data_IF_140394602963
#
_entry.id   IF_140394602963
#
_cell.length_a   1.000
_cell.length_b   1.000
_cell.length_c   1.000
_cell.angle_alpha   90.00
_cell.angle_beta   90.00
_cell.angle_gamma   90.00
#
_symmetry.space_group_name_H-M   'P 1'
#
loop_
_entity.id
_entity.type
_entity.pdbx_description
1 polymer ?
#
# COMPACT_ATOMS: atom_id res chain seq x y z
N UNK A 1 3.56 -11.80 -14.62
CA UNK A 1 2.76 -10.46 -15.68
C UNK A 1 3.09 -9.27 -15.35
N UNK A 2 3.80 -8.54 -16.46
CA UNK A 2 4.24 -7.00 -16.34
C UNK A 2 3.10 -6.32 -15.80
N UNK A 3 2.86 -5.82 -14.70
CA UNK A 3 2.05 -4.88 -14.04
C UNK A 3 2.04 -3.70 -14.59
N UNK A 4 1.20 -3.05 -15.96
CA UNK A 4 1.36 -2.52 -17.05
C UNK A 4 0.27 -1.34 -16.29
N UNK A 5 0.51 -1.00 -14.65
CA UNK A 5 -0.66 -0.30 -14.24
C UNK A 5 0.31 1.01 -13.87
N UNK A 6 1.44 0.15 -13.36
CA UNK A 6 2.54 1.42 -12.64
C UNK A 6 4.16 1.33 -13.20
N UNK A 7 4.58 2.36 -13.44
CA UNK A 7 5.79 2.63 -14.03
C UNK A 7 6.95 3.28 -13.24
N UNK A 8 7.62 2.88 -12.86
CA UNK A 8 8.70 3.38 -11.70
C UNK A 8 9.70 4.57 -12.61
N UNK A 9 9.67 5.42 -12.19
CA UNK A 9 10.36 6.67 -12.77
C UNK A 9 11.92 6.66 -13.01
N UNK A 10 12.89 6.68 -13.76
CA UNK A 10 14.79 7.07 -13.88
C UNK A 10 14.81 8.46 -12.98
N UNK A 11 15.10 8.89 -11.88
CA UNK A 11 15.86 9.32 -11.53
C UNK A 11 17.33 9.36 -11.20
N UNK A 12 18.19 8.88 -11.53
CA UNK A 12 19.43 8.60 -11.37
C UNK A 12 20.64 9.59 -11.72
N UNK A 13 20.16 10.51 -13.04
CA UNK A 13 20.88 11.40 -13.06
C UNK A 13 20.88 12.44 -12.00
N UNK A 14 19.84 12.67 -11.20
CA UNK A 14 19.40 13.63 -10.23
C UNK A 14 19.85 13.40 -8.78
N UNK A 15 20.50 12.41 -8.36
CA UNK A 15 20.22 12.10 -7.44
C UNK A 15 21.92 12.31 -7.08
N UNK A 16 21.90 12.94 -5.53
CA UNK A 16 23.31 13.89 -4.80
C UNK A 16 23.49 13.38 -3.44
N UNK A 17 22.74 12.61 -3.17
CA UNK A 17 23.19 12.26 -1.59
C UNK A 17 22.67 10.54 -1.16
N UNK A 18 23.11 9.82 0.03
CA UNK A 18 22.97 8.65 0.47
C UNK A 18 22.27 8.34 1.63
N UNK A 19 22.24 7.12 2.11
CA UNK A 19 21.41 6.91 3.11
C UNK A 19 21.94 7.48 4.42
N UNK A 20 23.25 8.42 4.56
CA UNK A 20 24.01 9.21 5.96
C UNK A 20 22.57 10.07 5.89
N UNK A 21 21.31 10.94 5.09
CA UNK A 21 20.56 10.96 5.58
C UNK A 21 20.05 10.47 6.67
N UNK A 22 19.76 9.69 6.52
CA UNK A 22 18.87 8.55 7.93
C UNK A 22 19.47 7.79 8.47
N UNK A 23 20.08 8.29 9.32
CA UNK A 23 21.32 7.18 9.65
C UNK A 23 20.68 6.17 10.78
N UNK A 24 19.88 6.89 11.67
CA UNK A 24 18.76 5.45 12.37
C UNK A 24 17.91 4.57 12.07
N UNK A 25 17.46 4.56 10.70
CA UNK A 25 16.71 3.79 9.85
C UNK A 25 16.56 2.78 8.54
N UNK A 26 18.43 2.61 8.47
CA UNK A 26 18.70 1.61 7.57
C UNK A 26 17.78 1.70 6.23
N UNK A 27 17.85 2.53 5.51
CA UNK A 27 16.84 2.74 4.63
C UNK A 27 16.48 2.08 3.20
N UNK A 28 15.69 1.57 2.59
CA UNK A 28 15.14 0.61 2.15
C UNK A 28 15.75 1.39 0.87
N UNK A 29 16.85 0.47 -0.24
CA UNK A 29 17.04 1.11 -1.62
C UNK A 29 17.36 -0.12 -2.60
N UNK A 30 17.40 0.48 -3.74
CA UNK A 30 17.08 -0.43 -5.27
C UNK A 30 15.66 -0.63 -5.59
N UNK A 31 15.62 -1.58 -6.22
CA UNK A 31 14.70 -2.03 -6.50
C UNK A 31 13.38 -2.16 -5.70
N UNK A 32 12.35 -1.45 -5.00
CA UNK A 32 11.31 -2.11 -4.00
C UNK A 32 9.48 -1.64 -4.44
N UNK A 33 9.50 -2.61 -4.11
CA UNK A 33 7.93 -2.70 -3.86
C UNK A 33 7.09 -1.82 -2.36
N UNK A 34 6.52 -0.47 -2.32
CA UNK A 34 5.91 -0.14 -1.33
C UNK A 34 4.83 -0.16 -1.84
N UNK A 35 4.27 -0.78 -0.98
CA UNK A 35 2.84 -1.02 -0.78
C UNK A 35 2.20 -1.68 -2.36
N UNK A 36 2.89 -2.38 -2.50
CA UNK A 36 2.70 -3.41 -3.59
C UNK A 36 2.82 -2.44 -5.37
N UNK A 37 3.35 -1.43 -4.83
CA UNK A 37 3.87 -0.46 -6.19
C UNK A 37 4.83 -0.68 -6.60
N UNK A 38 5.86 -0.54 -7.64
CA UNK A 38 7.16 -0.56 -7.97
C UNK A 38 7.74 0.85 -7.78
N UNK A 39 8.96 0.99 -7.27
CA UNK A 39 9.93 1.87 -7.10
C UNK A 39 11.66 1.82 -7.64
N UNK A 40 11.83 2.72 -8.31
CA UNK A 40 13.60 2.44 -8.28
C UNK A 40 14.01 3.08 -7.47
N UNK A 41 14.84 3.27 -6.29
CA UNK A 41 15.31 3.97 -5.45
C UNK A 41 16.96 4.08 -5.69
N UNK A 42 17.73 4.47 -5.86
CA UNK A 42 18.85 4.68 -5.61
C UNK A 42 19.71 3.96 -4.89
N UNK A 43 20.98 3.66 -4.48
CA UNK A 43 22.18 2.92 -3.79
C UNK A 43 23.24 3.51 -3.82
N UNK A 44 23.90 3.61 -2.13
CA UNK A 44 25.33 4.29 -2.11
C UNK A 44 24.94 5.60 -1.66
N UNK A 45 26.02 6.39 -2.09
CA UNK A 45 26.32 7.85 -1.92
C UNK A 45 25.21 8.35 -2.84
N UNK A 46 24.36 8.02 -3.85
CA UNK A 46 23.79 8.18 -4.62
C UNK A 46 22.47 7.58 -4.56
N UNK A 47 21.95 7.27 -3.53
CA UNK A 47 20.19 6.81 -3.71
C UNK A 47 19.43 7.59 -3.51
N UNK A 48 19.76 9.37 -2.76
CA UNK A 48 18.48 10.09 -2.86
C UNK A 48 18.75 11.36 -4.05
N UNK A 49 17.76 12.28 -3.89
CA UNK A 49 17.06 13.64 -4.30
C UNK A 49 17.37 14.26 -3.09
N UNK A 50 18.66 14.78 -2.34
CA UNK A 50 18.34 15.86 -0.96
C UNK A 50 18.24 17.18 -1.50
N UNK A 51 17.13 17.72 -0.85
CA UNK A 51 16.88 18.91 -1.06
C UNK A 51 16.51 19.97 0.46
N UNK A 52 16.48 20.95 -0.09
CA UNK A 52 16.64 22.27 1.04
C UNK A 52 18.13 22.85 1.82
N UNK A 53 17.99 22.96 3.03
CA UNK A 53 19.00 23.81 3.81
C UNK A 53 20.07 22.88 3.64
N UNK A 54 21.53 23.70 2.89
CA UNK A 54 22.91 22.68 2.97
C UNK A 54 22.55 21.83 2.14
N UNK A 55 21.85 21.08 0.99
CA UNK A 55 21.69 20.10 0.52
C UNK A 55 21.37 20.33 -1.20
N UNK A 56 20.10 20.13 -1.82
CA UNK A 56 20.36 21.03 -3.33
C UNK A 56 19.40 21.81 -3.24
N UNK A 57 19.22 22.60 -4.40
CA UNK A 57 17.95 23.48 -4.57
C UNK A 57 17.40 23.17 -5.67
N UNK A 58 16.34 24.14 -6.38
CA UNK A 58 15.58 23.54 -7.27
C UNK A 58 16.05 22.46 -8.12
N UNK A 59 15.08 21.70 -8.64
CA UNK A 59 15.55 20.48 -9.56
C UNK A 59 14.48 20.29 -10.21
N UNK A 60 14.49 19.96 -11.81
CA UNK A 60 13.30 19.73 -12.28
C UNK A 60 13.68 17.91 -13.15
N UNK A 61 12.62 17.24 -12.75
CA UNK A 61 12.50 15.67 -13.19
C UNK A 61 11.68 15.98 -14.22
N UNK A 62 12.35 15.12 -15.13
CA UNK A 62 11.47 15.37 -16.86
C UNK A 62 10.80 13.78 -16.88
N UNK A 63 9.07 13.73 -17.07
CA UNK A 63 8.58 13.12 -17.09
C UNK A 63 8.21 12.40 -18.35
N UNK A 64 7.88 13.38 -19.23
CA UNK A 64 7.89 12.91 -20.63
C UNK A 64 6.61 11.72 -20.72
N UNK A 65 5.73 11.38 -20.47
CA UNK A 65 4.25 10.85 -20.37
C UNK A 65 3.11 11.57 -19.68
N UNK A 66 1.99 10.73 -20.72
CA UNK A 66 0.92 10.99 -19.65
C UNK A 66 0.89 9.78 -18.49
N UNK A 67 0.17 10.17 -17.47
CA UNK A 67 -0.37 9.49 -16.08
C UNK A 67 -1.37 10.05 -15.53
N UNK A 68 -2.47 8.83 -15.05
CA UNK A 68 -3.53 9.24 -14.30
C UNK A 68 -2.64 9.93 -12.66
N UNK A 69 -1.51 9.50 -12.55
CA UNK A 69 -1.09 9.59 -11.21
C UNK A 69 0.64 9.60 -11.09
N UNK A 70 0.48 10.72 -10.49
CA UNK A 70 2.36 10.75 -10.09
C UNK A 70 3.03 10.35 -8.22
N UNK A 71 2.97 9.04 -7.91
CA UNK A 71 3.55 8.41 -6.61
C UNK A 71 4.90 9.20 -6.20
N UNK A 72 5.16 9.85 -5.38
CA UNK A 72 6.28 10.08 -4.54
C UNK A 72 6.47 9.71 -3.81
N UNK A 73 8.14 8.78 -3.30
CA UNK A 73 8.19 8.25 -2.06
C UNK A 73 9.50 9.37 -1.45
N UNK A 74 8.97 10.22 -0.65
CA UNK A 74 10.02 11.23 -0.03
C UNK A 74 9.59 11.28 1.24
N UNK A 75 10.57 12.38 2.10
CA UNK A 75 10.49 12.27 3.19
C UNK A 75 11.38 13.39 4.13
N UNK A 76 11.01 14.66 4.90
CA UNK A 76 11.09 15.39 5.76
C UNK A 76 12.35 14.94 6.75
N UNK A 77 13.46 15.07 6.79
CA UNK A 77 14.67 14.42 7.46
C UNK A 77 14.96 14.82 8.67
N UNK A 78 14.30 16.31 9.19
CA UNK A 78 13.83 16.46 10.34
C UNK A 78 12.82 16.86 10.95
N UNK A 79 12.12 17.42 12.03
CA UNK A 79 11.19 18.05 12.97
C UNK A 79 10.99 18.60 13.44
N UNK A 80 10.41 19.91 14.10
CA UNK A 80 10.24 20.43 15.14
C UNK A 80 8.74 20.22 15.58
N UNK A 81 7.69 19.49 15.40
CA UNK A 81 6.79 19.32 15.58
C UNK A 81 6.70 18.86 17.09
N UNK A 82 7.32 17.99 17.62
CA UNK A 82 7.95 17.15 18.87
C UNK A 82 8.60 18.53 19.93
N UNK A 83 8.82 19.70 19.27
CA UNK A 83 9.35 20.88 20.26
C UNK A 83 8.40 21.70 20.50
N UNK A 84 7.13 21.42 19.81
CA UNK A 84 5.99 22.35 19.74
C UNK A 84 5.90 23.59 18.44
N UNK A 85 6.38 23.15 17.43
CA UNK A 85 6.54 23.63 16.20
C UNK A 85 4.81 23.52 15.85
N UNK A 86 4.49 24.58 14.36
CA UNK A 86 3.19 24.52 13.96
C UNK A 86 3.19 23.50 12.62
N UNK A 87 2.03 22.77 13.03
CA UNK A 87 2.05 21.57 12.12
C UNK A 87 1.46 22.45 10.73
N UNK A 88 2.40 22.02 9.31
CA UNK A 88 1.91 22.65 8.08
C UNK A 88 2.57 23.60 7.84
N UNK A 89 3.79 23.26 8.06
CA UNK A 89 5.28 24.01 8.00
C UNK A 89 5.41 23.83 6.23
N UNK A 90 5.49 24.96 5.53
CA UNK A 90 5.95 25.16 4.17
C UNK A 90 7.22 24.27 3.88
N UNK A 91 7.55 23.01 2.99
CA UNK A 91 8.73 22.86 3.00
C UNK A 91 9.31 22.73 1.51
N UNK A 92 8.27 22.96 0.59
CA UNK A 92 8.42 23.14 -1.19
C UNK A 92 7.21 23.43 -1.75
N UNK A 93 7.20 23.48 -3.01
CA UNK A 93 6.35 23.59 -4.27
C UNK A 93 6.65 22.12 -5.07
N UNK A 94 6.13 21.72 -5.42
CA UNK A 94 5.80 20.92 -6.57
C UNK A 94 4.90 21.12 -7.62
N UNK A 95 6.00 21.20 -8.78
CA UNK A 95 5.31 21.75 -9.81
C UNK A 95 5.59 20.63 -11.73
N UNK A 96 3.87 20.16 -11.88
CA UNK A 96 3.72 19.86 -12.74
C UNK A 96 3.69 20.25 -14.54
N UNK A 97 4.41 20.68 -15.06
CA UNK A 97 4.34 20.99 -16.41
C UNK A 97 3.87 20.24 -17.42
N UNK A 98 2.46 20.71 -18.16
CA UNK A 98 1.98 20.04 -19.53
C UNK A 98 2.57 20.52 -20.64
N UNK A 99 2.66 19.75 -21.30
CA UNK A 99 2.67 20.01 -23.32
C UNK A 99 2.12 20.87 -23.43
N UNK A 100 1.16 21.42 -22.88
CA UNK A 100 0.22 22.48 -23.48
C UNK A 100 0.64 23.73 -22.85
N UNK A 101 1.47 23.69 -21.77
CA UNK A 101 2.18 24.93 -21.08
C UNK A 101 1.38 24.80 -19.90
N UNK A 102 0.34 24.57 -19.29
CA UNK A 102 -0.03 24.30 -18.29
C UNK A 102 1.01 23.82 -17.08
N UNK A 103 1.02 24.67 -15.68
CA UNK A 103 1.63 24.32 -15.10
C UNK A 103 0.74 24.22 -13.95
N UNK A 104 0.84 22.68 -13.32
CA UNK A 104 0.09 22.47 -11.28
C UNK A 104 0.78 22.41 -10.99
N UNK A 105 0.76 23.75 -9.74
CA UNK A 105 1.69 24.07 -8.38
C UNK A 105 0.56 23.40 -7.22
N UNK A 106 1.40 22.81 -6.61
CA UNK A 106 1.22 21.98 -4.81
C UNK A 106 1.90 22.68 -4.12
N UNK A 107 1.41 22.99 -2.73
CA UNK A 107 2.31 23.03 -1.83
C UNK A 107 2.17 21.36 -1.23
N UNK A 108 3.45 21.19 -0.49
CA UNK A 108 3.92 20.07 0.18
C UNK A 108 4.76 21.06 1.46
N UNK A 109 3.96 20.22 2.36
CA UNK A 109 3.80 21.13 4.06
C UNK A 109 4.15 20.23 4.56
N UNK A 110 4.71 20.02 5.83
CA UNK A 110 4.87 19.39 7.06
C UNK A 110 3.79 18.29 7.72
N UNK A 111 3.37 17.54 7.61
CA UNK A 111 2.28 16.22 8.37
C UNK A 111 1.04 16.09 7.23
N UNK A 112 1.43 16.72 6.15
CA UNK A 112 -0.07 16.86 5.00
C UNK A 112 0.84 16.02 4.16
N UNK A 113 1.39 16.61 3.16
CA UNK A 113 2.02 15.99 1.97
C UNK A 113 3.45 15.41 2.45
N UNK A 114 4.03 15.67 3.22
CA UNK A 114 5.33 14.87 3.80
C UNK A 114 5.57 14.86 5.52
N UNK A 115 6.33 14.03 5.97
CA UNK A 115 7.00 14.26 7.17
C UNK A 115 8.16 13.47 7.34
N UNK A 116 8.86 13.46 8.76
CA UNK A 116 9.85 13.23 8.97
C UNK A 116 9.68 11.80 9.64
N UNK A 117 10.42 10.99 10.20
CA UNK A 117 9.61 10.09 11.74
C UNK A 117 8.99 10.80 12.18
N UNK A 118 8.19 9.74 12.41
CA UNK A 118 6.78 10.43 13.60
C UNK A 118 6.31 9.50 14.49
N UNK A 119 6.08 9.43 15.86
CA UNK A 119 5.30 8.74 16.81
C UNK A 119 3.92 8.23 16.45
N UNK A 120 3.38 7.69 17.16
CA UNK A 120 1.60 6.97 17.26
C UNK A 120 0.71 8.29 17.39
N UNK A 121 0.01 7.95 16.35
CA UNK A 121 -1.22 9.53 16.09
C UNK A 121 -0.54 10.63 15.50
N UNK A 122 1.04 10.79 14.78
CA UNK A 122 1.74 11.69 14.39
C UNK A 122 2.16 11.79 12.48
N UNK A 123 1.20 10.53 11.60
CA UNK A 123 1.13 10.11 10.53
C UNK A 123 0.65 11.71 10.18
N UNK A 124 1.30 11.61 9.03
CA UNK A 124 0.78 12.62 7.82
C UNK A 124 -0.56 12.39 7.49
N UNK A 125 -1.69 13.53 6.86
CA UNK A 125 -3.10 13.60 6.56
C UNK A 125 -3.12 13.12 5.59
N UNK A 126 -1.95 13.10 4.24
CA UNK A 126 -2.28 13.15 2.79
C UNK A 126 -1.36 12.11 1.70
N UNK A 127 -0.60 11.55 2.69
CA UNK A 127 0.36 10.36 2.15
C UNK A 127 0.13 8.95 3.01
N UNK A 128 0.74 8.04 2.56
CA UNK A 128 0.99 6.51 2.96
C UNK A 128 1.76 6.31 3.46
N UNK A 129 2.36 4.89 4.31
CA UNK A 129 3.35 4.79 4.78
C UNK A 129 4.11 3.79 3.55
N UNK A 130 4.52 3.86 3.78
CA UNK A 130 6.01 2.92 2.77
C UNK A 130 5.53 1.32 3.17
N UNK A 131 5.15 1.35 4.00
CA UNK A 131 4.52 -0.74 4.46
C UNK A 131 3.12 -0.72 4.49
N UNK A 132 3.29 -1.79 3.78
CA UNK A 132 1.55 -2.27 3.62
C UNK A 132 0.77 -2.82 5.16
N UNK A 133 -0.23 -2.65 5.25
CA UNK A 133 -1.03 -3.16 6.19
C UNK A 133 -0.30 -5.16 6.27
N UNK A 134 -0.48 -5.68 7.61
CA UNK A 134 -0.53 -7.10 7.46
C UNK A 134 -0.84 -7.96 9.05
N UNK A 135 -2.06 -8.72 8.59
CA UNK A 135 -2.09 -9.69 9.75
C UNK A 135 -0.88 -10.00 10.56
N UNK A 136 -1.57 -10.27 11.71
CA UNK A 136 -0.86 -10.50 12.68
C UNK A 136 -0.36 -12.04 12.53
N UNK A 137 0.49 -13.05 13.01
CA UNK A 137 0.78 -14.55 12.63
C UNK A 137 -0.05 -14.95 13.56
N UNK A 138 -1.52 -15.96 12.69
CA UNK A 138 -3.00 -16.34 13.69
C UNK A 138 -1.97 -17.36 14.69
N UNK A 139 -1.07 -18.00 14.60
CA UNK A 139 -0.93 -19.16 15.18
C UNK A 139 0.12 -19.14 16.32
N UNK A 140 0.81 -18.22 16.32
CA UNK A 140 2.49 -17.64 16.65
C UNK A 140 2.54 -16.37 17.22
N UNK A 141 3.70 -16.08 18.37
CA UNK A 141 3.72 -14.46 18.24
C UNK A 141 3.80 -14.31 20.23
N UNK A 142 3.75 -13.38 20.25
CA UNK A 142 3.76 -12.71 21.70
C UNK A 142 2.50 -12.41 22.39
N UNK A 143 1.76 -13.26 23.02
CA UNK A 143 0.64 -13.25 23.60
C UNK A 143 0.42 -12.33 24.66
N UNK A 144 1.36 -11.50 25.21
CA UNK A 144 1.03 -10.64 26.06
C UNK A 144 0.83 -8.95 25.26
N UNK A 145 0.70 -9.11 23.99
CA UNK A 145 -0.07 -8.14 23.48
C UNK A 145 -0.85 -8.41 23.06
N UNK A 146 -1.99 -9.36 23.87
CA UNK A 146 -3.28 -9.51 23.82
C UNK A 146 -4.45 -8.50 23.22
N UNK A 147 -4.26 -7.33 23.67
CA UNK A 147 -5.16 -6.23 23.56
C UNK A 147 -4.57 -5.54 21.51
N UNK A 148 -3.30 -5.68 21.73
CA UNK A 148 -3.65 -5.61 19.74
C UNK A 148 -3.33 -6.40 19.12
N UNK A 149 -3.21 -7.89 19.42
CA UNK A 149 -3.72 -8.93 18.26
C UNK A 149 -5.48 -9.24 18.40
N UNK A 150 -6.34 -8.40 19.14
CA UNK A 150 -7.73 -7.90 19.11
C UNK A 150 -8.12 -7.54 17.42
N UNK A 151 -7.13 -6.67 16.97
CA UNK A 151 -7.11 -5.93 15.76
C UNK A 151 -7.09 -6.95 14.65
N UNK A 152 -6.36 -8.31 14.84
CA UNK A 152 -6.08 -9.16 13.67
C UNK A 152 -4.87 -8.72 12.79
N UNK A 153 -5.38 -7.45 12.34
CA UNK A 153 -4.49 -6.53 11.31
C UNK A 153 -3.64 -5.25 12.37
N UNK A 154 -2.25 -5.34 11.16
CA UNK A 154 -1.43 -4.18 12.50
C UNK A 154 -1.11 -3.40 10.57
N UNK A 155 -0.96 -1.46 11.31
CA UNK A 155 -1.51 -1.08 10.19
C UNK A 155 0.39 -1.12 9.52
N UNK A 156 0.67 -0.46 8.41
CA UNK A 156 1.50 -0.28 7.59
C UNK A 156 2.17 0.96 8.26
N UNK A 157 3.90 0.67 8.89
CA UNK A 157 4.37 2.04 9.56
C UNK A 157 5.30 2.42 8.81
N UNK A 158 5.81 3.44 8.33
CA UNK A 158 6.94 4.17 7.78
C UNK A 158 8.36 3.68 8.30
N UNK A 159 8.80 2.84 7.47
CA UNK A 159 10.20 2.50 7.97
C UNK A 159 11.00 3.45 7.29
N UNK A 160 10.83 4.04 6.11
CA UNK A 160 11.71 5.22 5.56
C UNK A 160 11.18 6.37 4.62
N UNK A 161 9.92 5.92 4.64
CA UNK A 161 9.37 6.78 3.38
C UNK A 161 7.83 6.91 3.35
N UNK A 162 7.49 8.61 3.07
CA UNK A 162 6.10 8.43 2.64
C UNK A 162 5.77 8.53 1.38
N UNK A 163 4.60 8.04 0.88
CA UNK A 163 4.35 7.83 -0.68
C UNK A 163 2.75 8.93 -0.42
N UNK A 164 3.30 10.00 -1.11
CA UNK A 164 2.28 11.03 -1.60
C UNK A 164 1.85 11.01 -3.12
N UNK A 165 0.94 11.11 -3.21
CA UNK A 165 -0.15 10.86 -4.77
C UNK A 165 -0.49 12.13 -5.15
N UNK A 166 -0.25 12.46 -6.14
CA UNK A 166 -0.68 13.79 -7.39
C UNK A 166 -1.64 13.15 -8.27
N UNK A 167 -2.73 13.40 -8.50
CA UNK A 167 -3.89 13.18 -9.48
C UNK A 167 -3.70 14.01 -10.09
N UNK A 168 -3.60 13.80 -11.70
CA UNK A 168 -3.27 14.64 -13.01
C UNK A 168 -4.63 15.00 -13.36
N UNK A 169 -4.95 16.36 -13.03
CA UNK A 169 -6.55 16.52 -13.68
C UNK A 169 -6.22 16.78 -14.86
N UNK A 170 -5.12 16.27 -16.21
CA UNK A 170 -5.64 16.12 -17.50
C UNK A 170 -4.89 15.61 -17.56
N UNK A 171 -5.29 13.36 -17.55
CA UNK A 171 -4.55 12.56 -17.73
C UNK A 171 -4.11 12.23 -19.12
N UNK A 172 -4.95 12.69 -20.28
CA UNK A 172 -4.82 12.47 -21.73
C UNK A 172 -3.33 13.75 -21.82
N UNK A 173 -2.78 14.23 -21.22
CA UNK A 173 -1.59 15.74 -21.57
C UNK A 173 -0.32 14.98 -21.08
N UNK A 174 0.71 15.33 -21.84
CA UNK A 174 1.63 14.67 -21.49
C UNK A 174 2.30 15.88 -19.94
N UNK A 175 2.94 14.78 -18.83
CA UNK A 175 3.60 15.66 -17.98
C UNK A 175 4.85 16.17 -18.73
N UNK A 176 5.04 16.58 -18.58
CA UNK A 176 6.60 17.37 -19.37
C UNK A 176 7.64 17.03 -18.25
N UNK A 177 7.27 17.23 -17.39
CA UNK A 177 8.68 17.55 -16.09
C UNK A 177 7.73 17.99 -14.52
N UNK A 178 8.37 17.49 -13.66
CA UNK A 178 7.89 17.73 -12.05
C UNK A 178 9.19 18.84 -11.96
N UNK A 179 9.08 20.01 -11.38
CA UNK A 179 9.56 20.94 -11.06
C UNK A 179 9.84 20.76 -9.83
N UNK A 180 10.74 20.51 -8.79
CA UNK A 180 10.56 20.92 -7.05
C UNK A 180 11.40 22.15 -6.97
N UNK A 181 10.80 22.89 -6.06
CA UNK A 181 11.25 24.36 -5.55
C UNK A 181 11.29 23.68 -3.85
N UNK A 182 12.20 23.50 -3.55
CA UNK A 182 12.26 23.51 -1.65
C UNK A 182 12.31 25.04 -1.14
N UNK A 183 11.85 25.08 -0.01
CA UNK A 183 11.30 26.54 0.70
C UNK A 183 12.54 26.55 1.82
N UNK A 184 13.33 25.18 2.27
CA UNK A 184 14.03 25.67 3.44
C UNK A 184 14.16 23.94 4.54
N UNK A 185 13.02 23.49 4.53
CA UNK A 185 13.67 22.47 5.39
C UNK A 185 14.37 21.51 4.58
N UNK A 186 15.14 20.43 5.48
CA UNK A 186 15.74 19.28 4.39
C UNK A 186 14.66 18.07 4.21
N UNK A 187 15.22 17.94 2.98
CA UNK A 187 14.08 16.51 2.70
C UNK A 187 14.80 15.88 1.67
N UNK A 188 14.54 15.10 1.30
CA UNK A 188 14.88 14.00 0.26
C UNK A 188 13.58 13.27 -0.56
N UNK A 189 14.00 12.84 -1.73
CA UNK A 189 13.03 12.33 -2.47
C UNK A 189 13.73 11.10 -2.93
N UNK A 190 13.25 9.75 -2.70
CA UNK A 190 13.48 8.65 -2.91
C UNK A 190 13.23 8.12 -4.41
N UNK A 191 12.27 8.36 -4.49
CA UNK A 191 11.82 7.82 -6.26
C UNK A 191 10.56 8.36 -6.84
N UNK A 192 9.95 8.28 -7.46
CA UNK A 192 8.45 8.75 -8.27
C UNK A 192 8.22 7.60 -9.04
N UNK A 193 6.76 7.03 -8.99
CA UNK A 193 6.45 6.39 -9.62
C UNK A 193 4.85 6.67 -10.34
N UNK A 194 4.52 6.18 -11.84
CA UNK A 194 4.20 6.47 -12.33
C UNK A 194 2.52 5.63 -12.68
N UNK A 195 1.50 6.29 -12.22
CA UNK A 195 -0.04 5.36 -12.39
C UNK A 195 -0.28 5.84 -13.36
N UNK A 196 -0.63 4.54 -14.43
CA UNK A 196 -1.15 4.53 -15.89
C UNK A 196 -2.26 4.54 -16.36
N UNK A 197 -2.91 3.78 -14.95
CA UNK A 197 -4.16 3.97 -14.99
C UNK A 197 -5.20 4.88 -14.23
N UNK A 198 -6.88 4.93 -14.47
CA UNK A 198 -7.53 5.81 -13.46
C UNK A 198 -7.29 5.91 -12.28
N UNK A 199 -7.40 4.16 -11.70
CA UNK A 199 -7.58 4.00 -10.44
C UNK A 199 -6.66 4.90 -9.26
N UNK A 200 -6.81 5.10 -7.97
CA UNK A 200 -6.38 5.87 -7.00
C UNK A 200 -5.60 4.60 -7.08
N UNK A 201 -4.01 4.79 -6.55
CA UNK A 201 -3.17 3.61 -6.21
C UNK A 201 -2.90 3.06 -4.48
N UNK A 202 -3.97 4.24 -3.91
CA UNK A 202 -4.01 3.13 -2.59
C UNK A 202 -5.21 3.05 -1.86
N UNK A 203 -5.40 2.16 -1.34
CA UNK A 203 -7.12 1.67 -1.04
C UNK A 203 -8.03 2.80 -0.53
N UNK A 204 -9.29 2.83 -0.99
CA UNK A 204 -10.49 3.62 0.20
C UNK A 204 -11.18 3.51 0.17
N UNK A 205 -11.42 2.22 -0.57
CA UNK A 205 -13.06 1.85 0.00
C UNK A 205 -12.86 0.86 1.52
N UNK A 206 -13.82 0.25 2.14
CA UNK A 206 -13.70 -0.36 2.96
C UNK A 206 -13.65 -1.59 2.55
N UNK A 207 -12.92 -2.60 3.31
CA UNK A 207 -12.78 -4.66 3.32
C UNK A 207 -14.50 -5.04 2.93
N UNK A 208 -14.66 -5.75 2.01
CA UNK A 208 -15.90 -6.57 1.75
C UNK A 208 -15.10 -8.62 2.45
N UNK A 209 -16.47 -8.66 2.71
CA UNK A 209 -16.49 -10.05 3.22
C UNK A 209 -16.68 -11.14 1.88
N UNK A 210 -15.11 -11.36 1.51
CA UNK A 210 -15.30 -12.47 0.11
C UNK A 210 -15.31 -14.23 0.79
N UNK A 211 -16.51 -14.96 0.22
CA UNK A 211 -16.16 -16.23 0.32
C UNK A 211 -15.47 -16.88 -0.50
N UNK A 212 -15.04 -18.04 0.06
CA UNK A 212 -13.81 -18.71 -0.45
C UNK A 212 -14.34 -20.32 -0.86
N UNK A 213 -14.23 -20.71 -1.44
CA UNK A 213 -14.92 -22.31 -1.90
C UNK A 213 -13.20 -22.49 -2.83
N UNK A 214 -12.96 -23.63 -1.81
CA UNK A 214 -11.64 -24.47 -2.86
C UNK A 214 -12.58 -25.47 -3.50
N UNK A 215 -11.90 -26.08 -4.58
CA UNK A 215 -12.38 -26.58 -5.55
C UNK A 215 -11.77 -28.15 -5.50
N UNK A 216 -10.19 -28.52 -4.80
CA UNK A 216 -9.89 -29.69 -4.18
C UNK A 216 -10.80 -30.15 -2.91
N UNK A 217 -11.12 -31.58 -3.00
CA UNK A 217 -11.69 -31.86 -1.86
C UNK A 217 -10.81 -32.29 -0.56
N UNK A 218 -9.62 -32.86 -1.18
CA UNK A 218 -8.45 -33.18 -0.25
C UNK A 218 -7.76 -31.75 0.50
N UNK A 219 -8.01 -30.68 0.20
CA UNK A 219 -7.57 -28.83 0.25
C UNK A 219 -8.67 -28.86 0.94
N UNK A 220 -10.17 -28.65 0.77
CA UNK A 220 -10.97 -28.37 1.94
C UNK A 220 -11.57 -28.98 2.78
N UNK A 221 -11.30 -30.16 2.95
CA UNK A 221 -11.24 -30.85 4.42
C UNK A 221 -10.50 -30.88 5.47
N UNK A 222 -9.27 -30.07 4.85
CA UNK A 222 -7.86 -29.98 5.77
C UNK A 222 -8.20 -28.92 6.51
N UNK A 223 -7.57 -29.37 8.15
CA UNK A 223 -8.06 -28.75 8.78
C UNK A 223 -7.45 -27.33 8.92
N UNK A 224 -7.95 -25.80 9.66
CA UNK A 224 -7.54 -24.75 9.74
C UNK A 224 -7.21 -24.51 11.14
N UNK A 225 -5.75 -25.18 11.11
CA UNK A 225 -4.77 -25.37 11.68
C UNK A 225 -3.24 -25.27 11.70
N UNK A 226 -2.50 -24.46 12.10
CA UNK A 226 -0.89 -23.78 11.85
C UNK A 226 -0.22 -24.58 10.86
N UNK A 227 -0.99 -25.96 10.45
CA UNK A 227 0.30 -27.14 9.51
C UNK A 227 -0.91 -26.39 7.96
N UNK A 228 -2.17 -26.50 7.75
CA UNK A 228 -3.23 -26.26 6.62
C UNK A 228 -3.09 -24.55 6.70
N UNK A 229 -3.27 -23.43 7.64
CA UNK A 229 -3.41 -22.63 7.67
C UNK A 229 -3.89 -21.60 6.48
N UNK A 230 -4.96 -21.90 6.18
CA UNK A 230 -5.55 -20.97 4.71
C UNK A 230 -5.11 -19.41 5.32
N UNK A 231 -4.56 -18.66 4.28
CA UNK A 231 -4.04 -17.98 4.12
C UNK A 231 -4.89 -16.71 2.95
N UNK A 232 -4.81 -15.55 2.66
CA UNK A 232 -5.31 -14.80 1.62
C UNK A 232 -4.55 -13.67 1.83
N UNK A 233 -3.55 -13.36 0.59
CA UNK A 233 -2.88 -12.06 0.65
C UNK A 233 -3.79 -11.22 -0.49
N UNK A 234 -2.92 -10.14 -0.59
CA UNK A 234 -3.80 -8.82 -1.39
C UNK A 234 -2.19 -8.20 -1.68
N UNK A 235 -1.75 -7.86 -2.75
CA UNK A 235 -0.32 -7.17 -3.20
C UNK A 235 -0.04 -6.04 -3.08
N UNK A 236 -1.51 -5.08 -3.54
CA UNK A 236 -2.37 -4.02 -3.14
C UNK A 236 -3.26 -3.71 -2.34
N UNK A 237 -3.26 -4.14 -1.18
CA UNK A 237 -4.80 -3.72 -0.32
C UNK A 237 -3.96 -4.59 0.77
N UNK A 238 -5.28 -5.04 1.37
CA UNK A 238 -4.97 -5.80 3.19
C UNK A 238 -6.11 -6.98 2.82
N UNK A 239 -5.73 -7.84 3.52
CA UNK A 239 -6.97 -9.14 3.98
C UNK A 239 -6.54 -9.54 5.68
N UNK A 240 -7.86 -9.90 5.89
CA UNK A 240 -7.75 -10.46 6.91
C UNK A 240 -7.84 -11.67 7.37
N UNK A 241 -7.66 -12.18 8.50
CA UNK A 241 -8.34 -13.44 8.55
C UNK A 241 -8.98 -14.81 8.04
N UNK A 242 -8.32 -15.40 7.19
CA UNK A 242 -9.56 -16.24 6.44
C UNK A 242 -10.45 -17.72 7.44
N UNK A 243 -12.05 -16.88 7.77
CA UNK A 243 -12.48 -17.93 8.63
C UNK A 243 -13.41 -19.24 8.00
N UNK A 244 -13.23 -20.13 8.54
CA UNK A 244 -14.36 -20.93 7.97
C UNK A 244 -15.63 -20.89 8.70
N UNK A 245 -16.78 -20.63 8.06
CA UNK A 245 -18.24 -20.35 8.77
C UNK A 245 -18.40 -22.04 9.24
N UNK A 246 -19.59 -22.02 10.05
CA UNK A 246 -20.41 -23.67 10.67
C UNK A 246 -21.19 -23.72 9.22
N UNK A 247 -20.85 -25.35 8.80
CA UNK A 247 -21.51 -26.03 7.90
C UNK A 247 -23.10 -26.10 7.79
N UNK A 248 -24.02 -26.14 9.15
CA UNK A 248 -25.62 -25.80 9.38
C UNK A 248 -25.64 -24.16 9.93
N UNK A 249 -26.24 -23.29 8.40
CA UNK A 249 -26.95 -22.31 9.06
C UNK A 249 -28.94 -22.50 9.63
N UNK A 250 -28.75 -22.51 10.95
CA UNK A 250 -29.92 -22.31 11.18
C UNK A 250 -30.34 -20.93 11.36
N UNK A 251 -31.74 -20.86 10.14
CA UNK A 251 -32.08 -19.35 9.07
C UNK A 251 -33.10 -18.97 10.29
N UNK A 252 -33.00 -19.19 11.27
CA UNK A 252 -34.74 -18.47 12.25
C UNK A 252 -34.16 -18.66 13.76
N UNK A 253 -32.94 -18.50 13.88
CA UNK A 253 -32.98 -18.28 15.59
C UNK A 253 -31.95 -16.68 15.70
N UNK A 254 -31.99 -16.30 16.68
CA UNK A 254 -31.35 -14.29 16.50
C UNK A 254 -30.06 -14.98 17.25
N UNK A 255 -29.41 -15.79 17.27
CA UNK A 255 -27.86 -16.47 17.86
C UNK A 255 -27.29 -17.35 16.69
N UNK A 256 -27.24 -17.75 15.38
CA UNK A 256 -26.93 -18.29 14.22
C UNK A 256 -25.15 -18.20 14.73
N UNK A 257 -24.47 -19.02 14.40
CA UNK A 257 -23.10 -19.55 15.27
C UNK A 257 -22.78 -18.93 16.21
N UNK A 258 -22.95 -18.95 17.46
CA UNK A 258 -23.01 -18.84 18.67
C UNK A 258 -22.93 -20.00 19.30
N UNK A 259 -22.12 -21.22 19.77
CA UNK A 259 -21.76 -22.57 20.25
C UNK A 259 -22.26 -23.87 19.06
N UNK A 260 -22.50 -23.43 17.78
CA UNK A 260 -22.82 -24.36 16.38
C UNK A 260 -21.45 -24.86 16.39
N UNK A 261 -21.31 -26.05 15.92
CA UNK A 261 -20.64 -27.15 15.53
C UNK A 261 -19.15 -26.68 14.58
N UNK A 262 -18.34 -26.10 14.89
CA UNK A 262 -17.31 -25.07 13.62
C UNK A 262 -17.43 -26.15 12.72
N UNK A 263 -17.34 -25.58 11.52
CA UNK A 263 -16.78 -26.39 10.51
C UNK A 263 -15.32 -27.14 10.68
N UNK A 264 -15.01 -28.46 10.26
CA UNK A 264 -13.91 -28.38 10.54
C UNK A 264 -12.72 -28.13 9.63
N UNK A 265 -12.85 -28.37 8.73
CA UNK A 265 -12.45 -28.05 7.38
C UNK A 265 -12.02 -26.12 6.60
N UNK A 266 -11.27 -26.06 5.89
CA UNK A 266 -10.67 -25.02 5.25
C UNK A 266 -11.85 -24.35 4.41
N UNK A 267 -13.26 -24.99 3.59
CA UNK A 267 -13.80 -24.78 3.15
C UNK A 267 -15.18 -24.73 3.36
N UNK A 268 -16.06 -24.37 3.12
CA UNK A 268 -15.87 -22.49 2.66
C UNK A 268 -15.41 -21.63 3.81
N UNK A 269 -14.38 -20.91 3.46
CA UNK A 269 -13.97 -19.34 4.67
C UNK A 269 -14.02 -18.32 4.00
N UNK A 270 -13.80 -17.24 4.71
CA UNK A 270 -14.57 -15.69 4.59
C UNK A 270 -13.19 -15.03 5.18
N UNK A 271 -12.86 -14.33 4.07
CA UNK A 271 -11.94 -12.84 4.77
C UNK A 271 -12.32 -11.79 4.10
N UNK A 272 -12.42 -10.55 5.35
CA UNK A 272 -12.47 -9.35 4.62
C UNK A 272 -11.30 -8.95 3.42
N UNK A 273 -11.57 -8.41 2.70
CA UNK A 273 -10.31 -8.18 1.68
C UNK A 273 -10.54 -6.41 1.34
N UNK A 274 -9.75 -5.56 1.13
CA UNK A 274 -9.80 -4.33 0.63
C UNK A 274 -8.44 -4.27 -0.12
N UNK A 275 -8.62 -3.88 -2.01
CA UNK A 275 -8.14 -3.89 -2.54
C UNK A 275 -8.32 -2.97 -3.30
N UNK A 276 -7.41 -2.21 -4.21
CA UNK A 276 -7.30 -1.63 -5.69
C UNK A 276 -7.69 -2.37 -6.52
N UNK A 277 -8.35 -1.83 -8.01
CA UNK A 277 -8.79 -2.88 -8.99
C UNK A 277 -7.61 -3.37 -9.56
N UNK A 278 -6.79 -2.71 -9.71
CA UNK A 278 -5.28 -3.66 -10.51
C UNK A 278 -4.61 -4.47 -9.86
N UNK A 279 -5.23 -4.76 -8.21
CA UNK A 279 -4.45 -6.07 -7.09
C UNK A 279 -5.20 -7.10 -7.57
N UNK A 280 -4.13 -8.50 -7.18
CA UNK A 280 -4.15 -9.31 -6.83
C UNK A 280 -3.95 -9.77 -5.55
N UNK A 281 -5.15 -11.29 -5.99
CA UNK A 281 -6.00 -11.82 -4.55
C UNK A 281 -4.90 -13.08 -4.22
N UNK A 282 -4.64 -13.73 -3.70
CA UNK A 282 -4.08 -15.20 -3.77
C UNK A 282 -4.39 -15.60 -2.69
N UNK A 283 -5.02 -17.17 -3.01
CA UNK A 283 -5.31 -18.04 -1.86
C UNK A 283 -3.93 -18.68 -1.47
N UNK A 284 -3.78 -19.27 0.15
CA UNK A 284 -2.80 -19.94 0.13
C UNK A 284 -2.86 -20.88 0.63
N UNK A 285 -2.60 -22.17 0.74
CA UNK A 285 -2.51 -23.39 1.59
C UNK A 285 -1.57 -23.64 2.50
N UNK A 286 -0.92 -23.91 3.74
CA UNK A 286 0.05 -24.13 3.61
C UNK A 286 1.24 -23.01 3.67
N UNK A 287 2.21 -23.28 2.85
CA UNK A 287 2.86 -22.65 1.78
C UNK A 287 2.86 -22.56 0.15
N UNK A 288 1.99 -23.22 0.01
CA UNK A 288 1.47 -23.16 -1.22
C UNK A 288 0.40 -22.29 -2.12
N UNK A 289 0.95 -21.38 -2.87
CA UNK A 289 -0.03 -20.28 -3.44
C UNK A 289 -1.18 -21.18 -4.84
N UNK A 290 -2.36 -21.62 -3.89
CA UNK A 290 -3.19 -22.32 -4.79
C UNK A 290 -3.82 -21.96 -5.85
N UNK A 291 -4.06 -20.67 -5.55
CA UNK A 291 -4.85 -19.89 -6.87
C UNK A 291 -4.62 -17.99 -6.85
N UNK A 292 -4.48 -17.46 -7.82
CA UNK A 292 -4.50 -15.91 -7.87
C UNK A 292 -5.29 -15.32 -8.45
N UNK A 293 -6.60 -14.05 -8.27
CA UNK A 293 -7.75 -13.59 -8.98
C UNK A 293 -7.36 -12.06 -8.76
N UNK A 294 -7.27 -11.06 -10.15
CA UNK A 294 -7.56 -9.84 -10.04
C UNK A 294 -8.68 -9.57 -9.53
N UNK A 295 -8.56 -8.41 -8.41
CA UNK A 295 -9.64 -7.99 -7.34
C UNK A 295 -10.47 -7.13 -8.79
N UNK A 296 -10.12 -6.38 -9.54
CA UNK A 296 -11.01 -5.88 -10.20
C UNK A 296 -12.25 -6.79 -11.06
N UNK A 297 -11.58 -7.92 -11.45
CA UNK A 297 -12.74 -8.84 -12.04
C UNK A 297 -13.36 -9.48 -11.25
N UNK A 298 -13.33 -9.73 -9.73
CA UNK A 298 -13.86 -10.04 -8.47
C UNK A 298 -15.45 -9.04 -8.29
N UNK A 299 -14.86 -7.84 -8.35
CA UNK A 299 -15.30 -6.92 -7.69
C UNK A 299 -16.90 -5.88 -9.08
N UNK A 300 -16.38 -6.83 -10.44
CA UNK A 300 -17.24 -6.33 -11.63
C UNK A 300 -18.24 -7.24 -11.65
N UNK A 301 -17.74 -8.50 -11.42
CA UNK A 301 -18.91 -9.90 -11.64
C UNK A 301 -19.45 -10.44 -10.70
N UNK A 302 -18.84 -9.49 -9.36
CA UNK A 302 -19.34 -9.94 -7.44
C UNK A 302 -18.99 -11.76 -7.40
N UNK A 303 -18.88 -12.29 -8.36
CA UNK A 303 -17.63 -13.54 -7.89
C UNK A 303 -17.06 -14.08 -9.40
N UNK A 304 -15.54 -14.60 -9.04
CA UNK A 304 -14.80 -15.85 -9.72
C UNK A 304 -14.76 -16.73 -9.64
N UNK A 305 -14.91 -17.37 -10.51
CA UNK A 305 -14.85 -18.99 -10.84
C UNK A 305 -13.51 -19.64 -11.51
N UNK A 306 -11.95 -19.41 -10.60
CA UNK A 306 -11.02 -20.02 -11.35
C UNK A 306 -11.20 -21.39 -10.94
N UNK A 307 -9.78 -21.61 -11.79
CA UNK A 307 -9.53 -23.54 -11.95
C UNK A 307 -9.67 -24.14 -10.28
N UNK A 308 -8.63 -23.41 -9.41
CA UNK A 308 -8.72 -24.46 -8.09
C UNK A 308 -9.37 -23.15 -7.22
N UNK A 309 -9.90 -22.50 -7.14
CA UNK A 309 -10.98 -21.95 -6.37
C UNK A 309 -12.04 -20.83 -6.72
N UNK A 310 -13.19 -20.48 -6.22
CA UNK A 310 -13.93 -19.76 -6.33
C UNK A 310 -14.15 -18.62 -5.02
N UNK A 311 -14.32 -17.62 -5.93
CA UNK A 311 -14.15 -16.26 -4.42
C UNK A 311 -15.21 -15.74 -5.01
N UNK A 312 -16.49 -15.31 -4.15
CA UNK A 312 -17.43 -14.37 -4.34
C UNK A 312 -17.53 -13.42 -3.19
N UNK A 313 -18.02 -12.38 -3.32
CA UNK A 313 -18.41 -11.18 -2.68
C UNK A 313 -19.93 -11.21 -1.81
N UNK A 314 -19.64 -11.85 -0.37
CA UNK A 314 -20.96 -12.19 -0.48
C UNK A 314 -21.65 -10.66 0.43
N UNK A 315 -21.84 -10.04 0.38
CA UNK A 315 -22.18 -8.76 0.73
C UNK A 315 -20.99 -7.31 0.56
N UNK A 316 -22.05 -6.08 0.19
CA UNK A 316 -21.23 -5.06 -0.54
C UNK A 316 -20.45 -4.44 0.31
N UNK A 317 -21.67 -4.37 1.83
CA UNK A 317 -20.55 -3.56 2.69
C UNK A 317 -22.34 -2.27 2.79
#
# INVERSE_FOLDING_TARGET
MSDEAYRPLDLSAFRNAGPELLPDEQPTTGSQDLRGLPFKIGEGARAFIGLGAGLGGTVTLPINATAHHVIVAHRLIESDLERGARVGLDVADYIFHQDDGVAHRIKIRERFEISAAVQFGQLPFLCESDTSDWPWPRWTGAWDLAGERQTEVNRGWPRSYFLWCWTNPSPDRSIVSLEVMPHGPRFLIAAATLGLTPEYPFVRTAAVPVRIDLKDPELAERPLDPTSNLRVTVDRGSAGYAYPLPLDRHTDEHFVGWGEPRNPGSSPAYAPIAAVQSANVSVAVADEVVESVRWGDLVEHGSVDAPRVRLTIVEDG
#
